data_IF_371202790078
#
_entry.id   IF_371202790078
#
_cell.length_a   1.000
_cell.length_b   1.000
_cell.length_c   1.000
_cell.angle_alpha   90.00
_cell.angle_beta   90.00
_cell.angle_gamma   90.00
#
_symmetry.space_group_name_H-M   'P 1'
#
loop_
_entity.id
_entity.type
_entity.pdbx_description
1 polymer ?
#
# COMPACT_ATOMS: atom_id res chain seq x y z
N UNK A 1 31.44 -19.19 72.68
CA UNK A 1 30.16 -19.15 72.55
C UNK A 1 30.11 -17.59 72.04
N UNK A 2 29.71 -17.29 70.56
CA UNK A 2 29.41 -15.87 69.62
C UNK A 2 28.57 -16.09 68.88
N UNK A 3 27.06 -16.32 69.28
CA UNK A 3 26.32 -16.33 67.71
C UNK A 3 26.21 -14.89 67.20
N UNK A 4 25.98 -14.83 66.27
CA UNK A 4 25.58 -13.46 66.11
C UNK A 4 24.18 -13.56 65.44
N UNK A 5 23.11 -12.60 66.05
CA UNK A 5 21.95 -12.85 65.62
C UNK A 5 21.57 -11.88 64.18
N UNK A 6 21.97 -12.72 62.87
CA UNK A 6 20.97 -12.29 61.50
C UNK A 6 19.72 -12.23 61.76
N UNK A 7 18.91 -10.99 62.26
CA UNK A 7 17.36 -11.32 62.29
C UNK A 7 16.96 -11.53 60.44
N UNK A 8 15.41 -11.75 60.40
CA UNK A 8 14.82 -11.95 59.31
C UNK A 8 14.98 -10.99 58.29
N UNK A 9 15.64 -11.38 56.60
CA UNK A 9 15.15 -10.19 55.40
C UNK A 9 14.03 -9.66 55.69
N UNK A 10 13.70 -8.85 55.38
CA UNK A 10 12.50 -8.30 55.11
C UNK A 10 12.08 -8.69 53.38
N UNK A 11 11.36 -9.51 53.25
CA UNK A 11 11.24 -9.42 51.33
C UNK A 11 11.17 -7.94 50.78
N UNK A 12 11.61 -7.69 49.67
CA UNK A 12 11.92 -6.18 49.12
C UNK A 12 10.72 -6.63 47.76
N UNK A 13 10.28 -5.14 47.89
CA UNK A 13 8.97 -5.13 47.12
C UNK A 13 9.23 -5.35 45.42
N UNK A 14 9.12 -6.31 45.17
CA UNK A 14 9.08 -6.60 43.09
C UNK A 14 8.56 -5.78 42.47
N UNK A 15 10.05 -5.35 41.95
CA UNK A 15 9.81 -3.61 40.60
C UNK A 15 8.75 -4.10 39.75
N UNK A 16 7.78 -3.80 39.31
CA UNK A 16 6.65 -4.09 38.63
C UNK A 16 7.51 -3.39 37.37
N UNK A 17 7.50 -4.26 36.57
CA UNK A 17 8.01 -3.37 35.42
C UNK A 17 7.44 -2.63 34.61
N UNK A 18 7.70 -1.24 33.86
CA UNK A 18 6.77 -0.74 33.46
C UNK A 18 6.34 -0.97 31.91
N UNK A 19 4.88 -0.68 31.50
CA UNK A 19 4.76 -0.97 30.19
C UNK A 19 5.26 -1.26 28.84
N UNK A 20 6.05 0.19 28.58
CA UNK A 20 7.44 0.46 27.58
C UNK A 20 8.36 -0.37 28.01
N UNK A 21 8.63 -0.83 28.99
CA UNK A 21 10.18 -2.12 28.92
C UNK A 21 9.33 -3.37 28.89
N UNK A 22 7.90 -3.87 28.82
CA UNK A 22 7.49 -4.87 28.85
C UNK A 22 7.28 -4.78 27.26
N UNK A 23 6.51 -4.24 26.51
CA UNK A 23 6.41 -3.89 25.04
C UNK A 23 7.99 -4.24 24.28
N UNK A 24 9.23 -3.13 24.71
CA UNK A 24 10.77 -2.97 24.50
C UNK A 24 11.12 -4.59 23.99
N UNK A 25 11.08 -5.63 25.08
CA UNK A 25 11.20 -6.69 25.40
C UNK A 25 10.88 -7.73 24.50
N UNK A 26 9.05 -7.74 24.19
CA UNK A 26 8.38 -8.64 23.32
C UNK A 26 9.28 -8.11 21.66
N UNK A 27 9.26 -7.32 21.52
CA UNK A 27 9.91 -6.15 20.19
C UNK A 27 10.85 -7.19 20.10
N UNK A 28 11.84 -7.50 21.08
CA UNK A 28 13.33 -8.16 20.66
C UNK A 28 13.47 -9.68 20.65
N UNK A 29 12.30 -9.71 21.61
CA UNK A 29 12.12 -11.25 21.41
C UNK A 29 11.44 -12.17 20.34
N UNK A 30 10.56 -11.32 19.29
CA UNK A 30 10.37 -11.29 17.95
C UNK A 30 11.34 -11.56 16.96
N UNK A 31 12.15 -10.53 17.38
CA UNK A 31 13.06 -10.10 16.41
C UNK A 31 14.32 -11.02 16.45
N UNK A 32 14.03 -11.83 17.57
CA UNK A 32 15.36 -12.86 18.17
C UNK A 32 14.96 -14.30 17.27
N UNK A 33 13.23 -14.61 17.27
CA UNK A 33 12.54 -15.59 16.60
C UNK A 33 12.52 -15.25 15.13
N UNK A 34 12.59 -14.19 14.81
CA UNK A 34 12.77 -13.74 12.80
C UNK A 34 13.97 -14.11 12.64
N UNK A 35 14.68 -13.97 13.68
CA UNK A 35 16.22 -14.15 12.92
C UNK A 35 16.37 -15.81 12.79
N UNK A 36 15.90 -16.49 13.87
CA UNK A 36 15.89 -18.13 14.19
C UNK A 36 15.14 -18.49 13.15
N UNK A 37 14.15 -17.93 11.98
CA UNK A 37 14.22 -18.75 10.84
C UNK A 37 14.85 -18.67 10.22
N UNK A 38 15.27 -19.76 9.33
CA UNK A 38 16.20 -19.74 8.12
C UNK A 38 15.02 -20.38 7.03
N UNK A 39 15.11 -19.26 5.84
CA UNK A 39 13.37 -19.87 4.94
C UNK A 39 14.71 -21.01 3.86
N UNK A 40 13.61 -22.00 4.73
CA UNK A 40 14.24 -23.58 3.67
C UNK A 40 14.21 -23.23 2.36
N UNK A 41 15.13 -23.86 1.39
CA UNK A 41 15.05 -23.73 0.08
C UNK A 41 13.96 -25.02 -0.10
N UNK A 42 12.88 -24.68 -1.05
CA UNK A 42 12.10 -25.92 -1.68
C UNK A 42 13.20 -26.51 -2.30
N UNK A 43 12.86 -27.90 -2.34
CA UNK A 43 13.72 -28.88 -3.18
C UNK A 43 12.68 -29.42 -3.87
N UNK A 44 12.31 -28.56 -5.16
CA UNK A 44 12.42 -29.30 -6.63
C UNK A 44 13.03 -28.04 -7.84
N UNK A 45 13.96 -28.65 -8.64
CA UNK A 45 14.54 -28.05 -9.13
C UNK A 45 16.18 -27.70 -9.23
N UNK A 46 16.73 -28.38 -9.75
CA UNK A 46 18.65 -27.73 -10.54
C UNK A 46 18.79 -26.83 -10.92
N UNK A 47 19.38 -25.89 -10.29
CA UNK A 47 20.73 -25.37 -10.88
C UNK A 47 21.38 -24.73 -9.96
N UNK A 48 22.73 -25.07 -10.11
CA UNK A 48 23.77 -24.32 -9.06
C UNK A 48 23.85 -22.92 -9.65
N UNK A 49 23.94 -21.43 -8.34
CA UNK A 49 24.52 -20.84 -8.73
C UNK A 49 24.90 -20.06 -7.32
N UNK A 50 26.08 -19.77 -7.22
CA UNK A 50 26.98 -19.00 -6.30
C UNK A 50 26.02 -17.71 -4.89
N UNK A 51 26.17 -18.00 -3.76
CA UNK A 51 26.16 -16.66 -2.81
C UNK A 51 27.24 -15.85 -3.12
N UNK A 52 26.59 -14.30 -3.68
CA UNK A 52 28.02 -13.28 -2.92
C UNK A 52 26.98 -12.00 -1.85
N UNK A 53 27.20 -12.34 -0.67
CA UNK A 53 26.82 -11.77 0.34
C UNK A 53 27.40 -10.29 0.85
N UNK A 54 27.48 -9.09 0.33
CA UNK A 54 28.30 -8.30 0.71
C UNK A 54 27.63 -7.34 1.95
N UNK A 55 28.64 -7.12 2.88
CA UNK A 55 28.34 -6.80 4.00
C UNK A 55 28.80 -5.46 4.06
N UNK A 56 27.69 -4.50 4.20
CA UNK A 56 28.62 -2.88 4.36
C UNK A 56 28.24 -2.40 5.72
N UNK A 57 29.34 -1.97 5.70
CA UNK A 57 30.10 -1.32 7.05
C UNK A 57 29.29 -0.11 7.45
N UNK A 58 29.23 -0.37 8.75
CA UNK A 58 29.05 0.65 9.84
C UNK A 58 29.67 1.98 9.41
N UNK A 59 28.35 3.22 9.67
CA UNK A 59 29.05 4.56 10.53
C UNK A 59 27.68 5.19 10.83
N UNK A 60 27.63 4.94 12.35
CA UNK A 60 26.62 5.44 12.48
C UNK A 60 27.67 6.73 13.70
N UNK A 61 27.51 7.76 14.40
CA UNK A 61 28.02 8.56 14.65
C UNK A 61 27.30 9.63 15.65
N UNK A 62 27.50 8.77 16.70
CA UNK A 62 26.70 9.27 18.28
C UNK A 62 27.15 11.23 18.56
N UNK A 63 26.03 11.55 18.76
CA UNK A 63 26.01 12.85 19.41
C UNK A 63 25.48 12.85 20.58
N UNK A 64 26.36 13.47 20.85
CA UNK A 64 26.25 13.69 22.76
C UNK A 64 25.17 14.31 23.33
N UNK A 65 24.73 14.02 24.49
CA UNK A 65 23.41 14.35 25.25
C UNK A 65 23.84 15.86 26.03
N UNK A 66 23.49 16.64 26.02
CA UNK A 66 23.61 17.57 26.99
C UNK A 66 23.51 17.34 28.36
N UNK A 67 24.35 17.60 29.62
CA UNK A 67 22.90 17.59 30.76
C UNK A 67 22.28 18.62 31.47
N UNK A 68 20.68 18.84 31.68
CA UNK A 68 20.08 19.73 32.46
C UNK A 68 20.90 19.87 34.20
N UNK A 69 20.60 20.86 34.35
CA UNK A 69 21.21 21.59 35.55
C UNK A 69 20.18 21.46 36.55
N UNK A 70 20.32 21.25 37.46
CA UNK A 70 19.43 21.05 38.90
C UNK A 70 19.33 22.62 39.24
N UNK A 71 17.72 22.50 39.42
CA UNK A 71 17.08 23.61 40.20
C UNK A 71 17.02 23.66 41.17
N UNK A 72 18.12 25.01 42.37
CA UNK A 72 17.93 25.14 44.04
C UNK A 72 16.18 25.33 44.06
N UNK A 73 15.85 25.26 45.59
CA UNK A 73 14.32 25.46 46.08
C UNK A 73 15.00 26.64 46.66
N UNK A 74 14.63 27.56 47.19
CA UNK A 74 14.62 28.95 47.96
C UNK A 74 13.48 29.13 48.24
N UNK A 75 13.16 29.22 49.50
CA UNK A 75 11.74 29.51 50.60
C UNK A 75 11.67 31.04 50.34
N UNK A 76 10.02 31.21 50.17
CA UNK A 76 9.70 32.27 50.04
C UNK A 76 8.41 32.48 51.10
N UNK A 77 9.02 33.37 52.15
CA UNK A 77 8.09 33.14 53.30
C UNK A 77 6.91 34.15 53.27
N UNK A 78 6.16 33.93 53.62
CA UNK A 78 4.74 34.50 53.69
C UNK A 78 5.17 35.94 54.81
N UNK A 79 4.39 37.05 53.84
CA UNK A 79 3.61 37.86 54.87
C UNK A 79 2.99 37.95 54.09
N UNK A 80 1.47 38.59 55.57
CA UNK A 80 0.39 38.35 55.15
C UNK A 80 -0.23 40.44 55.37
N UNK A 81 -0.72 40.50 54.73
CA UNK A 81 -1.46 41.86 54.09
C UNK A 81 -2.91 42.27 53.89
N UNK A 82 -3.73 41.91 55.49
CA UNK A 82 -4.64 42.74 55.91
C UNK A 82 -4.92 44.10 55.69
N UNK A 83 -5.80 44.80 54.62
CA UNK A 83 -6.84 45.97 55.41
C UNK A 83 -6.99 46.69 54.08
N UNK A 84 -8.73 46.77 54.09
CA UNK A 84 -9.45 47.51 53.18
C UNK A 84 -11.35 47.65 53.51
N UNK A 85 -11.82 48.07 54.28
CA UNK A 85 -12.75 48.34 54.57
C UNK A 85 -13.08 50.02 54.29
N UNK A 86 -13.95 50.08 53.56
CA UNK A 86 -15.07 51.23 53.61
C UNK A 86 -16.47 50.91 52.66
N UNK A 87 -17.56 50.47 53.50
CA UNK A 87 -18.47 51.34 53.67
C UNK A 87 -18.63 52.36 52.32
N UNK A 88 -20.23 52.51 51.81
CA UNK A 88 -21.74 52.15 51.94
C UNK A 88 -23.03 52.72 50.98
N UNK A 89 -23.48 52.24 50.91
CA UNK A 89 -25.23 53.31 50.02
C UNK A 89 -25.88 52.32 49.38
N UNK A 90 -26.90 52.53 49.49
CA UNK A 90 -28.27 52.48 48.59
C UNK A 90 -28.49 51.42 47.42
N UNK A 91 -29.76 50.94 47.12
CA UNK A 91 -31.12 51.28 47.36
C UNK A 91 -31.97 50.35 46.95
N UNK A 92 -33.10 49.98 47.88
CA UNK A 92 -34.09 49.01 47.79
C UNK A 92 -34.74 48.89 46.03
N UNK A 93 -34.79 48.00 45.35
CA UNK A 93 -36.32 47.98 45.04
C UNK A 93 -36.02 46.68 44.36
N UNK A 94 -37.54 46.18 45.06
CA UNK A 94 -38.13 44.57 44.72
C UNK A 94 -38.95 44.72 43.34
N UNK A 95 -38.55 43.84 42.73
CA UNK A 95 -39.05 43.18 41.72
C UNK A 95 -39.43 42.04 41.57
N UNK A 96 -41.34 41.69 41.92
CA UNK A 96 -41.58 40.88 42.38
C UNK A 96 -41.83 39.78 41.27
N UNK A 97 -41.33 38.30 41.60
CA UNK A 97 -41.13 37.34 40.68
C UNK A 97 -42.07 36.51 40.86
N UNK A 98 -43.23 35.58 40.19
CA UNK A 98 -44.26 34.60 40.96
C UNK A 98 -43.47 33.55 41.31
N UNK A 99 -43.78 32.99 42.40
CA UNK A 99 -43.89 31.59 43.01
C UNK A 99 -44.04 30.48 42.01
N UNK A 100 -43.37 29.73 41.89
CA UNK A 100 -42.17 28.61 42.70
C UNK A 100 -41.18 28.28 41.59
N UNK A 101 -40.11 29.00 41.86
CA UNK A 101 -38.58 27.75 41.29
C UNK A 101 -38.02 27.51 42.77
N UNK A 102 -38.04 26.25 42.83
CA UNK A 102 -37.50 25.78 43.82
C UNK A 102 -35.87 26.51 44.81
N UNK A 103 -35.54 26.65 45.77
CA UNK A 103 -34.34 27.11 46.15
C UNK A 103 -33.32 26.25 45.72
N UNK A 104 -33.67 24.76 45.14
CA UNK A 104 -32.76 23.89 44.24
C UNK A 104 -32.29 24.48 42.87
N UNK A 105 -33.08 25.03 42.40
CA UNK A 105 -33.03 25.81 40.88
C UNK A 105 -32.07 26.88 41.05
N UNK A 106 -32.12 27.39 41.92
CA UNK A 106 -30.98 28.50 42.34
C UNK A 106 -29.80 27.87 42.53
N UNK A 107 -29.67 27.27 43.57
CA UNK A 107 -28.63 26.81 43.87
C UNK A 107 -27.89 25.87 42.63
N UNK A 108 -28.58 25.34 41.62
CA UNK A 108 -27.85 24.62 40.71
C UNK A 108 -27.48 25.82 39.64
N UNK A 109 -28.32 26.72 39.51
CA UNK A 109 -28.12 27.75 38.36
C UNK A 109 -26.69 28.69 39.18
N UNK A 110 -26.58 28.87 40.29
CA UNK A 110 -25.03 29.25 40.82
C UNK A 110 -23.92 28.30 40.34
N UNK A 111 -24.06 26.96 40.59
CA UNK A 111 -23.34 26.13 40.67
C UNK A 111 -23.03 26.02 38.70
N UNK A 112 -23.82 26.61 38.36
CA UNK A 112 -23.72 26.12 36.67
C UNK A 112 -23.41 27.38 36.07
N UNK A 113 -23.41 28.35 37.04
CA UNK A 113 -22.58 29.66 36.48
C UNK A 113 -21.37 29.84 37.06
N UNK A 114 -20.92 28.80 37.83
CA UNK A 114 -19.24 28.76 38.68
C UNK A 114 -18.40 27.88 37.61
N UNK A 115 -19.20 26.56 37.15
CA UNK A 115 -18.60 25.77 36.49
C UNK A 115 -18.38 26.63 34.84
N UNK A 116 -19.30 27.46 33.96
CA UNK A 116 -18.81 28.10 33.35
C UNK A 116 -17.68 29.43 33.53
N UNK A 117 -18.05 30.16 34.80
CA UNK A 117 -16.95 31.35 34.78
C UNK A 117 -15.54 30.20 34.80
N UNK A 118 -15.44 28.92 35.14
CA UNK A 118 -14.25 28.65 35.22
C UNK A 118 -13.73 27.98 33.83
N UNK A 119 -14.98 27.33 33.14
CA UNK A 119 -14.54 26.95 31.74
C UNK A 119 -13.78 28.01 30.93
N UNK A 120 -15.24 29.44 31.13
CA UNK A 120 -13.98 30.43 30.33
C UNK A 120 -13.08 31.40 31.06
N UNK A 121 -12.71 31.00 32.22
CA UNK A 121 -11.45 31.50 32.82
C UNK A 121 -10.07 30.35 32.24
N UNK A 122 -10.47 29.39 31.79
CA UNK A 122 -9.36 28.62 31.38
C UNK A 122 -9.19 28.73 29.55
N UNK A 123 -10.45 29.16 29.20
CA UNK A 123 -10.58 29.36 27.74
C UNK A 123 -9.90 30.78 27.49
N UNK A 124 -9.91 31.32 28.34
CA UNK A 124 -9.05 33.28 28.66
C UNK A 124 -8.07 32.91 28.46
N UNK A 125 -7.24 31.63 29.63
CA UNK A 125 -6.18 31.12 29.68
C UNK A 125 -5.32 30.74 28.60
N UNK A 126 -6.29 30.07 27.98
CA UNK A 126 -5.99 29.41 26.76
C UNK A 126 -5.42 30.23 25.33
N UNK A 127 -6.04 30.99 25.63
CA UNK A 127 -6.37 32.06 24.26
C UNK A 127 -5.19 32.77 24.52
N UNK A 128 -4.95 33.45 25.67
CA UNK A 128 -3.96 34.25 26.32
C UNK A 128 -2.39 33.74 26.20
N UNK A 129 -2.11 31.89 26.06
CA UNK A 129 -1.23 31.51 25.68
C UNK A 129 -0.87 30.99 24.62
N UNK A 130 -2.27 31.10 23.88
CA UNK A 130 -1.86 30.80 21.89
C UNK A 130 -1.73 31.74 21.39
N UNK A 131 -1.95 33.25 21.89
CA UNK A 131 -1.51 34.92 21.37
C UNK A 131 0.17 34.94 21.58
N UNK A 132 0.60 34.33 22.64
CA UNK A 132 1.95 34.53 23.64
C UNK A 132 2.62 33.20 22.89
N UNK A 133 2.20 32.55 22.69
CA UNK A 133 2.86 30.98 21.70
C UNK A 133 2.81 31.09 20.04
N UNK A 134 3.72 31.81 19.29
CA UNK A 134 4.14 31.32 17.88
C UNK A 134 3.34 29.83 17.42
N UNK A 135 1.97 29.65 17.15
CA UNK A 135 1.69 28.23 16.79
C UNK A 135 2.32 27.84 15.71
N UNK A 136 3.70 27.65 15.64
CA UNK A 136 4.80 26.88 14.10
C UNK A 136 4.31 25.75 13.79
N UNK A 137 4.08 24.62 14.61
CA UNK A 137 3.87 23.60 14.23
C UNK A 137 2.55 22.87 13.35
N UNK A 138 1.59 23.69 14.03
CA UNK A 138 0.09 23.59 13.46
C UNK A 138 0.42 24.32 12.13
N UNK A 139 1.00 24.91 11.63
CA UNK A 139 0.88 25.67 10.52
C UNK A 139 1.13 25.26 9.53
N UNK A 140 2.49 24.37 9.29
CA UNK A 140 2.99 23.03 8.30
C UNK A 140 2.48 21.69 8.50
N UNK A 141 1.87 21.60 9.56
CA UNK A 141 1.59 20.05 10.12
C UNK A 141 0.25 19.75 9.44
N UNK A 142 -0.32 21.05 9.70
CA UNK A 142 -1.87 20.43 9.22
C UNK A 142 -1.90 20.65 7.34
N UNK A 143 -1.44 21.81 6.80
CA UNK A 143 -1.10 21.71 5.57
C UNK A 143 -0.94 20.44 4.94
N UNK A 144 0.16 19.68 5.25
CA UNK A 144 1.24 18.53 4.66
C UNK A 144 -0.11 17.36 5.51
N UNK A 145 -0.80 17.57 5.92
CA UNK A 145 -1.72 16.48 6.28
C UNK A 145 -2.63 16.43 5.41
N UNK A 146 -3.53 17.56 5.31
CA UNK A 146 -4.37 17.85 4.09
C UNK A 146 -4.08 17.76 2.94
N UNK A 147 -2.74 17.64 2.41
CA UNK A 147 -2.10 17.38 1.41
C UNK A 147 -2.10 15.35 0.98
N UNK A 148 -1.15 14.51 2.60
CA UNK A 148 -1.37 13.62 2.17
C UNK A 148 -2.75 13.20 2.13
N UNK A 149 -3.88 13.63 3.00
CA UNK A 149 -5.19 13.05 3.09
C UNK A 149 -5.37 13.30 1.15
N UNK A 150 -5.60 14.03 0.67
CA UNK A 150 -5.62 14.74 -0.88
C UNK A 150 -5.46 13.61 -1.62
N UNK A 151 -3.79 13.03 -1.48
CA UNK A 151 -3.28 11.93 -1.99
C UNK A 151 -3.48 11.01 -1.68
N UNK A 152 -3.17 10.44 -0.26
CA UNK A 152 -4.11 9.08 0.01
C UNK A 152 -5.86 9.21 -0.38
N UNK A 153 -6.65 10.08 -0.76
CA UNK A 153 -7.88 9.64 -1.58
C UNK A 153 -7.80 9.83 -2.96
N UNK A 154 -6.80 10.42 -3.46
CA UNK A 154 -7.03 10.42 -5.15
C UNK A 154 -6.26 9.36 -5.02
N UNK A 155 -5.28 8.46 -4.37
CA UNK A 155 -4.75 7.26 -4.87
C UNK A 155 -6.20 5.98 -4.71
N UNK A 156 -6.77 6.17 -3.57
CA UNK A 156 -7.90 5.28 -3.31
C UNK A 156 -8.79 5.48 -4.29
N UNK A 157 -9.56 6.79 -5.10
CA UNK A 157 -10.45 6.71 -6.13
C UNK A 157 -9.32 6.20 -7.54
N UNK A 158 -8.55 6.15 -8.20
CA UNK A 158 -7.24 5.59 -8.82
C UNK A 158 -7.81 4.40 -8.64
N UNK A 159 -7.08 3.78 -7.33
CA UNK A 159 -7.64 2.05 -7.11
C UNK A 159 -9.06 1.88 -7.50
N UNK A 160 -10.02 2.31 -6.75
CA UNK A 160 -11.10 1.93 -7.28
C UNK A 160 -11.76 2.24 -8.79
N UNK A 161 -11.05 3.43 -10.00
CA UNK A 161 -11.39 3.07 -11.00
C UNK A 161 -10.64 2.05 -11.59
N UNK A 162 -9.09 1.28 -11.10
CA UNK A 162 -8.55 0.43 -11.99
C UNK A 162 -8.77 -1.15 -12.13
N UNK A 163 -9.57 -0.96 -10.33
CA UNK A 163 -9.76 -2.52 -10.16
C UNK A 163 -11.11 -3.06 -11.11
N UNK A 164 -12.47 -2.44 -11.64
CA UNK A 164 -12.54 -2.61 -12.65
C UNK A 164 -11.84 -3.08 -13.81
N UNK A 165 -11.28 -2.70 -14.57
CA UNK A 165 -10.15 -2.75 -15.35
C UNK A 165 -9.24 -3.87 -15.48
N UNK A 166 -8.84 -3.71 -14.20
CA UNK A 166 -7.94 -5.24 -13.76
C UNK A 166 -8.62 -6.41 -14.06
N UNK A 167 -10.07 -6.53 -13.39
CA UNK A 167 -11.14 -7.83 -13.55
C UNK A 167 -11.22 -7.84 -15.21
N UNK A 168 -11.64 -6.98 -16.03
CA UNK A 168 -11.80 -7.01 -17.33
C UNK A 168 -10.82 -7.90 -17.76
N UNK A 169 -9.73 -7.35 -17.80
CA UNK A 169 -7.85 -7.95 -17.95
C UNK A 169 -8.10 -9.22 -17.73
N UNK A 170 -7.55 -9.48 -16.02
CA UNK A 170 -7.78 -10.94 -15.61
C UNK A 170 -9.03 -12.14 -16.08
N UNK A 171 -10.13 -11.11 -16.64
CA UNK A 171 -11.11 -12.37 -17.02
C UNK A 171 -11.04 -12.56 -18.70
N UNK A 172 -10.28 -11.89 -19.40
CA UNK A 172 -9.95 -12.33 -20.64
C UNK A 172 -9.62 -13.13 -20.56
N UNK A 173 -7.82 -13.08 -20.23
CA UNK A 173 -6.86 -14.10 -19.97
C UNK A 173 -7.24 -15.09 -19.05
N UNK A 174 -8.16 -15.00 -17.89
CA UNK A 174 -8.75 -16.25 -17.74
C UNK A 174 -9.58 -16.80 -18.70
N UNK A 175 -10.50 -16.52 -19.39
CA UNK A 175 -11.20 -17.37 -20.56
C UNK A 175 -10.39 -17.72 -21.66
N UNK A 176 -9.20 -17.37 -22.33
CA UNK A 176 -7.94 -17.82 -23.35
C UNK A 176 -7.60 -18.80 -22.58
N UNK A 177 -7.31 -18.95 -21.21
CA UNK A 177 -6.41 -19.85 -20.85
C UNK A 177 -7.71 -21.21 -20.51
N UNK A 178 -8.63 -21.14 -20.09
CA UNK A 178 -9.45 -21.88 -20.09
C UNK A 178 -10.40 -22.25 -21.04
N UNK A 179 -10.40 -21.64 -22.36
CA UNK A 179 -10.69 -22.49 -23.44
C UNK A 179 -9.70 -23.11 -23.90
N UNK A 180 -8.54 -23.01 -23.73
CA UNK A 180 -7.67 -24.00 -24.38
C UNK A 180 -7.11 -25.10 -23.43
N UNK A 181 -7.13 -24.92 -21.86
CA UNK A 181 -7.43 -26.42 -20.95
C UNK A 181 -8.78 -27.25 -21.00
N UNK A 182 -10.11 -26.57 -21.82
CA UNK A 182 -10.82 -26.88 -22.05
C UNK A 182 -10.77 -27.82 -23.37
N UNK A 183 -9.93 -27.42 -24.07
CA UNK A 183 -9.72 -28.17 -25.83
C UNK A 183 -8.72 -29.18 -25.53
N UNK A 184 -7.99 -28.49 -24.56
CA UNK A 184 -6.96 -29.97 -24.37
C UNK A 184 -7.10 -31.29 -23.38
N UNK A 185 -8.43 -30.51 -22.24
CA UNK A 185 -9.23 -31.98 -21.83
C UNK A 185 -10.29 -32.47 -22.84
N UNK A 186 -10.30 -32.07 -23.59
CA UNK A 186 -11.77 -32.60 -24.85
C UNK A 186 -10.55 -33.38 -25.85
N UNK A 187 -9.75 -32.82 -26.19
CA UNK A 187 -8.54 -33.91 -26.79
C UNK A 187 -8.00 -35.23 -26.06
N UNK A 188 -7.75 -34.77 -24.72
CA UNK A 188 -7.41 -36.38 -23.93
C UNK A 188 -8.33 -37.18 -23.57
N UNK A 189 -10.20 -36.69 -23.45
CA UNK A 189 -10.65 -37.60 -23.18
C UNK A 189 -11.05 -38.21 -24.50
N UNK A 190 -10.90 -37.58 -25.66
CA UNK A 190 -10.98 -39.12 -27.16
C UNK A 190 -9.98 -39.74 -27.18
N UNK A 191 -8.50 -39.09 -27.27
CA UNK A 191 -7.67 -40.08 -27.15
C UNK A 191 -7.81 -41.21 -26.17
N UNK A 192 -8.32 -40.89 -24.76
CA UNK A 192 -8.64 -41.97 -23.61
C UNK A 192 -9.26 -43.08 -24.37
N UNK A 193 -10.34 -42.53 -24.58
CA UNK A 193 -12.08 -43.18 -25.60
C UNK A 193 -11.05 -44.26 -26.90
N UNK A 194 -10.01 -43.56 -27.16
CA UNK A 194 -9.98 -44.27 -28.69
C UNK A 194 -9.12 -45.64 -27.96
N UNK A 195 -8.04 -45.05 -27.07
CA UNK A 195 -6.67 -46.29 -26.69
C UNK A 195 -7.73 -46.97 -26.00
N UNK A 196 -9.02 -46.92 -25.01
CA UNK A 196 -9.55 -47.73 -24.26
C UNK A 196 -10.39 -48.59 -25.07
N UNK A 197 -11.01 -48.05 -25.45
CA UNK A 197 -12.39 -48.73 -26.27
C UNK A 197 -12.04 -48.77 -28.02
N UNK A 198 -11.07 -48.47 -28.19
CA UNK A 198 -10.85 -48.53 -29.51
C UNK A 198 -11.53 -50.09 -30.38
N UNK A 199 -10.83 -51.18 -29.43
CA UNK A 199 -11.43 -52.50 -29.97
C UNK A 199 -12.55 -52.78 -29.50
N UNK A 200 -13.48 -52.34 -28.77
CA UNK A 200 -14.67 -52.76 -28.54
C UNK A 200 -15.83 -52.26 -29.16
N UNK A 201 -16.73 -53.20 -29.31
CA UNK A 201 -17.79 -52.49 -30.62
C UNK A 201 -18.99 -51.60 -29.28
N UNK A 202 -18.77 -50.24 -29.76
CA UNK A 202 -19.21 -48.97 -28.99
C UNK A 202 -20.86 -49.22 -29.34
N UNK A 203 -21.95 -48.74 -28.37
CA UNK A 203 -23.19 -48.66 -28.75
C UNK A 203 -23.71 -47.56 -29.32
N UNK A 204 -24.97 -47.54 -29.95
CA UNK A 204 -25.01 -46.43 -30.91
C UNK A 204 -25.51 -45.03 -30.52
N UNK A 205 -25.66 -45.43 -29.05
CA UNK A 205 -25.42 -43.81 -28.31
C UNK A 205 -23.83 -43.30 -28.00
N UNK A 206 -23.54 -44.07 -27.89
CA UNK A 206 -21.91 -44.02 -27.86
C UNK A 206 -20.96 -43.44 -29.14
N UNK A 207 -21.54 -44.45 -29.89
CA UNK A 207 -20.70 -43.74 -31.37
C UNK A 207 -21.05 -42.19 -31.75
N UNK A 208 -22.59 -41.98 -31.16
CA UNK A 208 -22.92 -40.36 -31.44
C UNK A 208 -22.11 -39.56 -30.89
N UNK A 209 -22.26 -39.60 -29.38
CA UNK A 209 -21.70 -39.03 -28.40
C UNK A 209 -20.52 -38.95 -28.76
N UNK A 210 -19.44 -39.96 -28.96
CA UNK A 210 -18.01 -39.37 -29.70
C UNK A 210 -18.00 -38.64 -31.09
N UNK A 211 -18.72 -38.83 -32.10
CA UNK A 211 -18.64 -38.08 -32.81
C UNK A 211 -19.31 -36.53 -33.00
N UNK A 212 -19.74 -36.84 -32.01
CA UNK A 212 -20.55 -35.34 -31.22
C UNK A 212 -19.13 -34.90 -30.65
N UNK A 213 -18.59 -35.22 -29.23
CA UNK A 213 -17.21 -34.74 -29.12
C UNK A 213 -16.27 -34.52 -30.07
N UNK A 214 -15.94 -34.75 -30.85
CA UNK A 214 -15.13 -34.89 -32.58
C UNK A 214 -15.30 -33.69 -33.30
N UNK A 215 -16.63 -33.64 -33.27
CA UNK A 215 -17.22 -32.03 -34.01
C UNK A 215 -17.21 -31.33 -33.17
N UNK A 216 -17.36 -31.12 -31.64
CA UNK A 216 -17.24 -29.67 -31.07
C UNK A 216 -15.72 -29.47 -30.85
N UNK A 217 -14.50 -30.45 -30.63
CA UNK A 217 -13.18 -30.20 -31.02
C UNK A 217 -12.79 -29.21 -32.18
N UNK A 218 -13.45 -30.01 -33.46
CA UNK A 218 -13.44 -29.69 -34.57
C UNK A 218 -13.43 -28.15 -34.95
N UNK A 219 -15.06 -27.59 -34.57
CA UNK A 219 -15.25 -26.76 -34.44
C UNK A 219 -14.35 -25.40 -33.75
N UNK A 220 -14.12 -25.84 -32.58
CA UNK A 220 -13.37 -25.07 -31.71
C UNK A 220 -11.80 -24.77 -32.42
N UNK A 221 -11.60 -25.67 -32.87
CA UNK A 221 -10.11 -26.06 -33.37
C UNK A 221 -10.01 -24.43 -34.70
N UNK A 222 -11.22 -24.65 -35.62
CA UNK A 222 -11.40 -23.64 -36.36
C UNK A 222 -11.68 -22.62 -35.60
N UNK A 223 -12.77 -22.27 -35.48
CA UNK A 223 -12.87 -20.94 -34.66
C UNK A 223 -11.63 -20.38 -34.29
N UNK A 224 -10.50 -20.94 -33.91
CA UNK A 224 -8.98 -20.54 -32.75
C UNK A 224 -8.71 -20.04 -34.49
N UNK A 225 -8.52 -20.90 -35.18
CA UNK A 225 -7.64 -21.01 -36.49
C UNK A 225 -7.98 -19.54 -37.13
N UNK A 226 -9.92 -19.32 -37.48
CA UNK A 226 -10.13 -18.38 -37.79
C UNK A 226 -9.47 -16.80 -37.31
N UNK A 227 -9.69 -17.07 -35.76
CA UNK A 227 -9.65 -16.30 -35.23
C UNK A 227 -7.96 -15.37 -35.16
N UNK A 228 -7.34 -16.34 -35.25
CA UNK A 228 -5.57 -16.46 -35.57
C UNK A 228 -5.48 -15.75 -36.83
N UNK A 229 -6.43 -16.06 -37.90
CA UNK A 229 -6.33 -16.24 -39.43
C UNK A 229 -6.76 -14.32 -39.62
N UNK A 230 -7.81 -13.91 -38.99
CA UNK A 230 -8.54 -12.70 -38.47
C UNK A 230 -7.49 -11.64 -38.02
N UNK A 231 -6.86 -11.88 -37.24
CA UNK A 231 -5.19 -11.35 -36.53
C UNK A 231 -4.07 -11.11 -37.44
N UNK A 232 -3.69 -12.31 -38.05
CA UNK A 232 -2.64 -11.96 -38.76
C UNK A 232 -3.43 -10.60 -40.29
N UNK A 233 -4.48 -10.99 -40.92
CA UNK A 233 -4.92 -9.84 -41.53
C UNK A 233 -5.71 -8.53 -40.78
N UNK A 234 -5.85 -8.67 -40.08
CA UNK A 234 -5.55 -7.39 -39.16
C UNK A 234 -4.85 -6.51 -39.37
N UNK A 235 -3.42 -7.35 -39.07
CA UNK A 235 -2.20 -6.49 -39.63
C UNK A 235 -1.65 -6.64 -40.56
N UNK A 236 -1.60 -7.13 -41.49
CA UNK A 236 -1.48 -7.44 -42.81
C UNK A 236 -2.29 -6.27 -43.75
N UNK A 237 -3.35 -6.29 -43.82
CA UNK A 237 -4.59 -4.66 -44.32
C UNK A 237 -4.51 -3.51 -43.61
N UNK A 238 -4.43 -2.78 -44.85
CA UNK A 238 -4.26 -1.51 -44.82
C UNK A 238 -5.64 -1.06 -44.16
N UNK A 239 -5.39 -0.91 -42.40
CA UNK A 239 -6.47 -0.01 -41.81
C UNK A 239 -6.44 1.74 -42.31
N UNK A 240 -7.45 2.35 -42.71
CA UNK A 240 -7.69 3.51 -42.89
C UNK A 240 -7.69 4.35 -41.56
N UNK A 241 -6.86 5.25 -40.79
CA UNK A 241 -7.03 5.89 -39.50
C UNK A 241 -8.57 6.89 -40.05
N UNK A 242 -9.32 6.22 -38.25
CA UNK A 242 -10.47 6.74 -38.55
C UNK A 242 -10.11 8.25 -37.67
N UNK A 243 -10.66 9.53 -38.94
CA UNK A 243 -10.51 10.60 -38.37
C UNK A 243 -11.59 11.14 -36.54
N UNK A 244 -11.02 10.90 -35.98
CA UNK A 244 -10.83 11.00 -34.11
C UNK A 244 -10.54 12.58 -34.59
N UNK A 245 -11.33 13.54 -34.06
CA UNK A 245 -10.31 15.17 -33.28
C UNK A 245 -9.62 15.04 -32.21
N UNK A 246 -8.28 14.34 -32.69
CA UNK A 246 -7.48 13.60 -31.26
C UNK A 246 -5.98 12.89 -32.01
N UNK A 247 -5.41 12.71 -31.13
CA UNK A 247 -4.23 11.65 -31.94
C UNK A 247 -4.97 10.25 -32.07
N UNK A 248 -4.56 9.68 -33.72
CA UNK A 248 -5.07 8.43 -33.85
C UNK A 248 -4.66 7.71 -32.52
N UNK A 249 -5.30 7.02 -31.57
CA UNK A 249 -5.54 5.53 -31.34
C UNK A 249 -4.61 4.89 -31.56
N UNK A 250 -3.20 4.66 -31.06
CA UNK A 250 -1.77 4.49 -31.72
C UNK A 250 -2.65 3.02 -32.38
N UNK A 251 -2.26 2.82 -33.62
CA UNK A 251 -2.18 1.69 -34.17
C UNK A 251 -1.58 0.50 -32.84
N UNK A 252 -1.71 -0.68 -32.84
CA UNK A 252 -1.09 -1.51 -32.57
C UNK A 252 0.47 -1.66 -33.23
N UNK A 253 1.27 -0.71 -32.09
CA UNK A 253 2.93 -0.72 -32.58
C UNK A 253 3.21 -2.45 -32.20
N UNK A 254 3.66 -3.03 -32.94
CA UNK A 254 4.06 -4.43 -32.50
C UNK A 254 4.95 -4.11 -31.21
N UNK A 255 4.63 -4.24 -30.09
CA UNK A 255 5.41 -4.59 -28.88
C UNK A 255 6.31 -5.27 -29.08
N UNK A 256 6.81 -4.88 -29.98
CA UNK A 256 8.62 -5.99 -29.80
C UNK A 256 9.11 -5.87 -28.32
N UNK A 257 9.35 -7.47 -27.82
CA UNK A 257 9.25 -7.89 -26.70
C UNK A 257 10.12 -6.69 -25.78
N UNK A 258 9.80 -5.87 -25.29
CA UNK A 258 10.67 -4.88 -24.54
C UNK A 258 11.38 -5.68 -23.38
N UNK A 259 12.34 -6.44 -23.45
CA UNK A 259 13.13 -7.01 -22.61
C UNK A 259 14.06 -6.03 -21.72
N UNK A 260 13.04 -5.20 -20.54
CA UNK A 260 13.14 -4.45 -19.27
C UNK A 260 14.32 -4.65 -18.87
N UNK A 261 15.33 -5.25 -19.44
CA UNK A 261 17.25 -5.39 -18.97
C UNK A 261 17.67 -3.87 -18.63
N UNK A 262 18.23 -3.36 -17.69
CA UNK A 262 18.93 -2.27 -17.74
C UNK A 262 19.95 -1.81 -18.03
N UNK A 263 19.34 -0.97 -19.10
CA UNK A 263 20.45 -0.21 -20.36
C UNK A 263 20.85 -0.64 -21.82
N UNK A 264 19.30 -1.27 -22.19
CA UNK A 264 18.96 -2.02 -23.73
C UNK A 264 18.24 -0.84 -24.41
N UNK A 265 17.52 0.03 -23.21
CA UNK A 265 17.65 1.32 -24.61
C UNK A 265 18.62 2.30 -24.84
N UNK A 266 19.90 2.41 -23.96
CA UNK A 266 21.00 2.69 -24.61
C UNK A 266 21.51 2.43 -25.33
N UNK A 267 21.83 0.76 -25.04
CA UNK A 267 22.56 -0.33 -26.40
C UNK A 267 21.37 0.14 -27.60
N UNK A 268 20.07 -0.16 -27.58
CA UNK A 268 18.94 0.19 -28.86
C UNK A 268 19.32 1.64 -29.23
N UNK A 269 19.70 2.59 -28.70
CA UNK A 269 19.94 4.05 -29.50
C UNK A 269 21.20 4.06 -29.60
N UNK A 270 22.52 3.26 -28.87
CA UNK A 270 23.66 3.06 -29.70
C UNK A 270 24.02 2.61 -31.44
N UNK A 271 22.87 1.30 -31.20
CA UNK A 271 22.66 0.27 -32.60
C UNK A 271 21.73 1.52 -33.30
N UNK A 272 21.02 1.81 -33.42
CA UNK A 272 20.00 2.48 -33.74
C UNK A 272 21.29 3.61 -34.68
N UNK A 273 21.71 4.19 -34.10
CA UNK A 273 22.50 5.37 -34.40
C UNK A 273 24.03 4.58 -34.76
N UNK A 274 24.59 3.48 -35.37
CA UNK A 274 25.70 3.07 -35.63
C UNK A 274 25.34 2.43 -36.62
N UNK A 275 24.04 2.16 -37.08
CA UNK A 275 23.23 1.65 -37.93
C UNK A 275 22.75 2.46 -38.89
N UNK A 276 22.41 3.48 -38.54
CA UNK A 276 22.03 4.73 -39.16
C UNK A 276 23.74 5.53 -39.92
N UNK A 277 24.45 5.47 -39.32
CA UNK A 277 26.09 5.64 -39.54
C UNK A 277 26.17 5.16 -39.95
N UNK A 278 26.68 3.72 -40.18
CA UNK A 278 27.40 2.63 -41.23
C UNK A 278 26.17 2.65 -42.25
N UNK A 279 26.06 3.28 -43.47
CA UNK A 279 25.67 3.36 -44.44
C UNK A 279 26.39 2.43 -45.28
N UNK A 280 26.56 1.01 -45.73
CA UNK A 280 27.31 0.31 -47.01
C UNK A 280 26.91 0.85 -47.69
N UNK A 281 28.03 1.37 -48.68
CA UNK A 281 27.42 2.01 -50.17
C UNK A 281 28.70 0.47 -51.49
N UNK A 282 28.30 -0.04 -52.08
CA UNK A 282 28.51 -1.03 -53.44
C UNK A 282 27.89 -1.94 -53.77
N UNK A 283 28.44 -2.81 -54.79
CA UNK A 283 27.79 -3.34 -55.58
C UNK A 283 28.18 -4.69 -55.09
N UNK A 284 28.99 -5.39 -54.20
CA UNK A 284 29.18 -6.41 -52.97
C UNK A 284 28.01 -6.10 -52.12
N UNK A 285 27.46 -5.30 -51.63
CA UNK A 285 26.59 -5.64 -50.18
C UNK A 285 25.18 -5.13 -51.05
N UNK A 286 25.03 -4.72 -52.34
CA UNK A 286 23.43 -4.78 -53.06
C UNK A 286 22.76 -5.82 -53.14
N UNK A 287 23.76 -7.23 -53.49
CA UNK A 287 23.35 -8.77 -53.29
C UNK A 287 22.37 -9.01 -52.02
N UNK A 288 22.87 -8.50 -51.17
CA UNK A 288 22.19 -8.67 -49.93
C UNK A 288 20.80 -8.38 -49.76
N UNK A 289 20.56 -6.66 -50.44
CA UNK A 289 19.16 -5.57 -49.87
C UNK A 289 18.81 -5.81 -50.90
N UNK A 290 18.88 -6.91 -51.92
CA UNK A 290 18.11 -7.17 -53.65
C UNK A 290 16.72 -7.88 -52.32
N UNK A 291 15.66 -7.23 -52.37
CA UNK A 291 14.45 -8.20 -52.61
C UNK A 291 13.80 -8.84 -53.57
N UNK A 292 13.84 -10.23 -53.20
CA UNK A 292 13.42 -11.34 -54.14
C UNK A 292 11.78 -11.31 -53.89
N UNK A 293 11.49 -10.30 -55.47
CA UNK A 293 10.38 -10.36 -56.03
C UNK A 293 10.07 -12.29 -56.22
N UNK A 294 9.31 -12.73 -55.91
CA UNK A 294 8.65 -13.91 -56.40
C UNK A 294 7.93 -13.46 -57.24
N UNK A 295 7.91 -13.29 -58.90
CA UNK A 295 6.83 -13.35 -59.90
C UNK A 295 6.24 -14.55 -60.19
#
# INVERSE_FOLDING_TARGET
MSEDPRGPKVPRKAVVEKPARAAEREARALLEKNRSYRLLEDSEESSEETVSRAGSSLQKKRKKRKHLRKKREEEEEEEASEKGKKKTGGSKQQTEKPESEDEWERTERERLQDLEERDAFAERVRQRDKDRTRNVLERSDKKAYEEAQKRLKMAEEDRKAMVPELRKKSRREYLAKREREKLEDLEAELADEEFLFGDVELSRHERQELKYKRRVRDLAREYRAAGEQEKLEATNRYHMPKETRGQPARAVDLVEEESGAPGEEQRRWEEARLGAASLKFGARDAASQEPKYQL
#
